data_IF_773947969838
#
_entry.id   IF_773947969838
#
_cell.length_a   1.000
_cell.length_b   1.000
_cell.length_c   1.000
_cell.angle_alpha   90.00
_cell.angle_beta   90.00
_cell.angle_gamma   90.00
#
_symmetry.space_group_name_H-M   'P 1'
#
loop_
_entity.id
_entity.type
_entity.pdbx_description
1 polymer ?
#
# COMPACT_ATOMS: atom_id res chain seq x y z
N UNK A 1 -0.96 -12.66 15.26
CA UNK A 1 -1.01 -13.51 13.54
C UNK A 1 -0.87 -12.86 12.26
N UNK A 2 -0.25 -13.15 11.29
CA UNK A 2 -0.29 -12.17 10.26
C UNK A 2 -1.54 -13.24 9.62
N UNK A 3 -2.40 -11.63 9.02
CA UNK A 3 -3.51 -12.12 7.67
C UNK A 3 -3.01 -13.01 6.79
N UNK A 4 -4.12 -14.38 6.14
CA UNK A 4 -3.29 -15.52 5.06
C UNK A 4 -3.87 -14.56 3.96
N UNK A 5 -3.22 -13.92 3.77
CA UNK A 5 -3.74 -13.10 2.27
C UNK A 5 -3.13 -14.42 1.08
N UNK A 6 -4.32 -14.20 0.48
CA UNK A 6 -4.13 -15.19 -1.06
C UNK A 6 -3.12 -14.06 -1.57
N UNK A 7 -1.96 -15.46 -2.43
CA UNK A 7 -1.13 -14.27 -3.00
C UNK A 7 -0.07 -13.50 -2.41
N UNK A 8 0.18 -13.55 -0.80
CA UNK A 8 1.09 -12.62 -0.27
C UNK A 8 2.78 -12.52 -0.72
N UNK A 9 3.04 -13.81 -1.23
CA UNK A 9 4.55 -13.94 -1.54
C UNK A 9 4.33 -12.86 -2.93
N UNK A 10 3.52 -12.81 -3.64
CA UNK A 10 3.26 -12.22 -5.04
C UNK A 10 3.44 -10.92 -4.89
N UNK A 11 2.48 -10.28 -4.24
CA UNK A 11 2.14 -9.21 -3.91
C UNK A 11 3.80 -8.58 -2.92
N UNK A 12 4.15 -9.45 -2.29
CA UNK A 12 6.16 -9.04 -1.70
C UNK A 12 6.92 -8.79 -2.74
N UNK A 13 6.70 -9.59 -3.57
CA UNK A 13 7.48 -9.64 -4.70
C UNK A 13 7.79 -8.38 -5.36
N UNK A 14 6.47 -7.84 -5.65
CA UNK A 14 5.71 -7.10 -6.49
C UNK A 14 6.56 -5.52 -5.70
N UNK A 15 6.00 -5.38 -4.21
CA UNK A 15 6.43 -4.60 -3.74
C UNK A 15 7.95 -4.09 -3.73
N UNK A 16 8.50 -4.71 -3.40
CA UNK A 16 10.30 -5.26 -3.35
C UNK A 16 10.37 -4.59 -4.60
N UNK A 17 10.28 -5.51 -5.76
CA UNK A 17 10.75 -4.61 -6.93
C UNK A 17 10.31 -3.21 -7.42
N UNK A 18 9.36 -2.98 -7.03
CA UNK A 18 8.65 -1.59 -6.67
C UNK A 18 9.69 -0.43 -6.11
N UNK A 19 9.87 -0.58 -4.69
CA UNK A 19 11.16 0.09 -3.64
C UNK A 19 12.41 0.11 -4.79
N UNK A 20 13.04 -1.01 -4.99
CA UNK A 20 14.29 -0.96 -5.40
C UNK A 20 14.26 -0.16 -6.56
N UNK A 21 13.46 -0.05 -7.54
CA UNK A 21 13.11 1.07 -8.82
C UNK A 21 13.45 2.31 -8.06
N UNK A 22 12.60 2.59 -6.82
CA UNK A 22 12.70 4.04 -6.44
C UNK A 22 14.33 4.37 -5.85
N UNK A 23 14.91 3.28 -4.86
CA UNK A 23 16.18 3.37 -4.67
C UNK A 23 17.21 3.12 -5.67
N UNK A 24 17.04 2.95 -6.72
CA UNK A 24 18.09 3.38 -7.74
C UNK A 24 18.15 4.73 -7.88
N UNK A 25 16.77 5.13 -8.21
CA UNK A 25 16.48 6.52 -8.74
C UNK A 25 17.05 7.81 -7.78
N UNK A 26 16.59 7.36 -6.08
CA UNK A 26 17.07 7.63 -4.99
C UNK A 26 18.94 8.02 -5.35
N UNK A 27 19.58 7.03 -5.36
CA UNK A 27 21.05 7.21 -4.91
C UNK A 27 21.86 7.51 -6.61
N UNK A 28 21.02 7.33 -7.73
CA UNK A 28 21.93 7.94 -8.92
C UNK A 28 20.95 7.78 -9.64
N UNK A 29 19.79 9.71 -9.94
CA UNK A 29 19.24 10.05 -10.76
C UNK A 29 19.55 9.23 -12.34
N UNK A 30 20.90 9.76 -12.81
CA UNK A 30 20.91 8.79 -14.14
C UNK A 30 20.97 7.82 -15.02
N UNK A 31 20.82 7.13 -13.91
CA UNK A 31 20.57 5.13 -14.01
C UNK A 31 18.81 5.17 -14.34
N UNK A 32 18.39 5.77 -15.10
CA UNK A 32 17.06 5.42 -15.39
C UNK A 32 16.34 4.09 -16.32
N UNK A 33 17.72 3.56 -16.84
CA UNK A 33 17.24 2.57 -17.27
C UNK A 33 17.21 1.39 -16.92
N UNK A 34 17.90 1.71 -15.61
CA UNK A 34 18.14 0.52 -14.29
C UNK A 34 16.39 0.65 -13.54
N UNK A 35 15.91 1.65 -13.62
CA UNK A 35 14.95 1.92 -12.74
C UNK A 35 13.81 1.60 -13.78
N UNK A 36 13.58 2.00 -14.89
CA UNK A 36 12.73 1.62 -15.77
C UNK A 36 12.77 -0.58 -15.90
N UNK A 37 13.67 -1.34 -16.76
CA UNK A 37 13.73 -2.81 -16.14
C UNK A 37 13.30 -3.13 -15.15
N UNK A 38 13.73 -2.59 -13.66
CA UNK A 38 12.69 -3.13 -12.91
C UNK A 38 11.31 -2.67 -12.75
N UNK A 39 10.53 -1.73 -13.29
CA UNK A 39 9.14 -1.94 -13.19
C UNK A 39 8.59 -2.25 -14.56
N UNK A 40 9.74 -2.58 -15.40
CA UNK A 40 9.29 -3.69 -16.35
C UNK A 40 8.90 -5.32 -16.19
N UNK A 41 10.11 -5.57 -15.03
CA UNK A 41 9.64 -6.74 -14.90
C UNK A 41 8.74 -7.02 -13.50
N UNK A 42 8.07 -5.98 -12.53
CA UNK A 42 7.04 -5.74 -12.27
C UNK A 42 5.88 -6.20 -12.78
N UNK A 43 5.33 -5.14 -13.87
CA UNK A 43 4.56 -5.26 -14.30
C UNK A 43 4.28 -6.62 -15.52
N UNK A 44 5.39 -6.80 -15.82
CA UNK A 44 5.31 -8.61 -16.68
C UNK A 44 4.86 -9.79 -15.52
N UNK A 45 5.59 -9.47 -14.34
CA UNK A 45 4.76 -10.55 -12.93
C UNK A 45 3.60 -10.22 -13.04
N UNK A 46 3.11 -9.24 -12.84
CA UNK A 46 1.66 -8.96 -12.57
C UNK A 46 1.02 -8.74 -13.25
N UNK A 47 1.39 -8.88 -14.76
CA UNK A 47 0.42 -9.19 -16.18
C UNK A 47 0.16 -11.18 -16.37
N UNK A 48 0.99 -11.78 -15.85
CA UNK A 48 1.43 -12.95 -15.49
C UNK A 48 0.85 -14.18 -14.57
N UNK A 49 0.57 -13.45 -13.63
CA UNK A 49 -0.16 -13.52 -11.89
C UNK A 49 -1.79 -13.29 -12.52
N UNK A 50 -1.91 -12.19 -13.24
CA UNK A 50 -3.46 -11.54 -13.06
C UNK A 50 -3.27 -10.98 -11.70
N UNK A 51 -2.28 -10.29 -11.19
CA UNK A 51 -2.80 -9.36 -10.17
C UNK A 51 -2.77 -8.24 -10.06
N UNK A 52 -4.00 -7.61 -10.07
CA UNK A 52 -4.66 -6.70 -9.69
C UNK A 52 -3.46 -5.51 -8.37
N UNK A 53 -2.79 -4.79 -9.21
CA UNK A 53 -2.15 -3.30 -8.66
C UNK A 53 -3.16 -2.40 -8.05
N UNK A 54 -2.54 -1.26 -6.82
CA UNK A 54 -3.40 -0.83 -6.45
C UNK A 54 -3.46 0.95 -7.40
N UNK A 55 -4.58 1.60 -7.69
CA UNK A 55 -4.11 2.86 -8.45
C UNK A 55 -3.18 3.56 -8.03
N UNK A 56 -2.61 3.69 -6.94
CA UNK A 56 -1.49 5.01 -6.31
C UNK A 56 -0.44 4.13 -7.32
N UNK A 57 -0.03 3.18 -7.24
CA UNK A 57 0.86 2.59 -7.90
C UNK A 57 1.21 2.62 -9.34
N UNK A 58 0.14 1.94 -9.55
CA UNK A 58 -0.34 2.63 -11.14
C UNK A 58 -0.16 3.30 -12.05
N UNK A 59 -0.27 4.70 -10.88
CA UNK A 59 -0.46 6.07 -11.64
C UNK A 59 0.84 6.69 -11.49
N UNK A 60 2.08 6.13 -10.86
CA UNK A 60 2.90 6.55 -10.70
C UNK A 60 3.93 5.75 -11.63
N UNK A 61 3.31 4.60 -12.93
CA UNK A 61 4.29 4.04 -13.72
C UNK A 61 3.60 4.43 -14.89
N UNK A 62 4.82 4.37 -16.09
CA UNK A 62 4.56 4.67 -17.13
C UNK A 62 3.90 3.59 -18.61
N UNK A 63 2.66 3.91 -18.38
CA UNK A 63 1.86 2.58 -19.66
C UNK A 63 2.92 2.25 -20.96
N UNK A 64 3.29 3.06 -21.31
CA UNK A 64 4.28 2.73 -22.67
C UNK A 64 4.93 2.32 -22.33
N UNK A 65 6.29 2.89 -21.39
CA UNK A 65 7.56 2.39 -21.50
C UNK A 65 8.19 2.18 -19.85
N UNK A 66 7.19 1.85 -18.83
CA UNK A 66 7.31 1.66 -17.67
C UNK A 66 8.24 2.03 -16.92
N UNK A 67 8.82 3.56 -17.41
CA UNK A 67 9.54 4.20 -16.47
C UNK A 67 8.81 4.70 -15.24
N UNK A 68 9.30 5.03 -14.11
CA UNK A 68 8.94 5.58 -12.94
C UNK A 68 8.73 7.42 -12.87
N UNK A 69 7.43 7.56 -13.00
CA UNK A 69 7.37 8.86 -13.15
C UNK A 69 7.36 9.68 -11.96
N UNK A 70 8.72 9.83 -12.03
CA UNK A 70 8.89 11.15 -10.48
C UNK A 70 8.85 12.53 -10.85
N UNK A 71 8.09 13.60 -10.35
CA UNK A 71 7.92 15.20 -11.23
C UNK A 71 9.37 15.55 -10.81
N UNK A 72 9.89 16.26 -12.18
CA UNK A 72 11.40 17.24 -11.48
C UNK A 72 12.54 16.10 -12.53
N UNK A 73 12.08 14.76 -12.25
CA UNK A 73 13.33 13.60 -12.56
C UNK A 73 13.22 13.16 -13.62
N UNK A 74 12.26 12.58 -13.74
CA UNK A 74 11.78 11.70 -15.32
C UNK A 74 10.64 11.87 -16.09
N UNK A 75 9.62 12.81 -14.70
CA UNK A 75 8.37 13.16 -15.74
C UNK A 75 7.94 14.82 -15.75
N UNK A 76 7.29 15.15 -16.03
CA UNK A 76 6.93 16.47 -15.52
C UNK A 76 5.54 16.24 -15.65
N UNK A 77 4.87 17.33 -14.44
CA UNK A 77 3.82 17.50 -14.23
C UNK A 77 3.22 18.59 -13.99
N UNK A 78 2.09 18.68 -14.55
CA UNK A 78 1.11 20.60 -14.81
C UNK A 78 -0.56 20.47 -14.81
N UNK A 79 -0.24 21.23 -13.80
CA UNK A 79 -2.26 21.10 -13.51
C UNK A 79 -2.64 22.62 -15.18
N UNK A 80 -3.17 21.53 -15.70
CA UNK A 80 -4.21 22.36 -17.12
C UNK A 80 -5.83 22.69 -16.69
N UNK A 81 -6.04 23.57 -16.99
CA UNK A 81 -7.86 24.03 -16.88
C UNK A 81 -8.70 23.67 -18.20
N UNK A 82 -9.36 23.07 -18.56
CA UNK A 82 -9.94 22.61 -19.64
C UNK A 82 -11.22 23.82 -19.56
N UNK A 83 -11.98 23.99 -18.48
CA UNK A 83 -12.81 25.13 -18.43
C UNK A 83 -13.15 25.56 -16.87
N UNK A 84 -13.71 26.45 -16.59
CA UNK A 84 -13.84 27.38 -15.24
C UNK A 84 -13.68 26.39 -13.79
N UNK A 85 -14.49 25.50 -14.00
CA UNK A 85 -13.97 24.36 -12.88
C UNK A 85 -14.16 23.19 -13.46
N UNK A 86 -13.24 22.68 -14.30
CA UNK A 86 -12.35 21.10 -14.66
C UNK A 86 -10.81 21.82 -14.45
N UNK A 87 -10.33 21.35 -13.89
CA UNK A 87 -8.89 20.76 -13.59
C UNK A 87 -8.46 19.87 -13.78
N UNK A 88 -7.07 19.44 -14.70
CA UNK A 88 -6.63 18.24 -14.63
C UNK A 88 -5.06 18.27 -14.50
N UNK A 89 -4.75 17.45 -13.93
CA UNK A 89 -3.20 17.36 -14.03
C UNK A 89 -2.67 16.13 -14.53
N UNK A 90 -1.63 16.35 -15.50
CA UNK A 90 -1.42 16.15 -16.69
C UNK A 90 0.26 15.94 -16.21
N UNK A 91 0.39 14.48 -16.05
CA UNK A 91 1.73 13.74 -15.75
C UNK A 91 2.50 13.22 -16.92
N UNK A 92 3.56 13.96 -17.72
CA UNK A 92 4.23 13.61 -18.88
C UNK A 92 5.45 12.94 -18.79
N UNK A 93 5.56 11.89 -19.42
CA UNK A 93 7.20 11.47 -19.33
C UNK A 93 7.79 11.88 -20.12
N UNK A 94 9.53 12.10 -19.63
CA UNK A 94 10.36 12.78 -20.56
C UNK A 94 11.41 11.81 -21.05
N UNK A 95 11.00 10.25 -21.44
CA UNK A 95 11.55 9.49 -21.86
C UNK A 95 10.79 8.86 -23.47
N UNK A 96 9.91 9.32 -22.89
CA UNK A 96 8.88 8.25 -24.11
C UNK A 96 7.30 9.36 -24.74
N UNK A 97 7.67 10.53 -23.93
CA UNK A 97 6.33 11.23 -24.87
C UNK A 97 4.92 11.18 -24.28
N UNK A 98 5.20 10.16 -23.76
CA UNK A 98 3.03 9.58 -22.91
C UNK A 98 2.82 10.56 -22.07
N UNK A 99 1.92 11.02 -22.05
CA UNK A 99 1.18 11.68 -21.04
C UNK A 99 -0.21 10.70 -20.46
N UNK A 100 -0.28 11.09 -18.74
CA UNK A 100 -1.90 10.86 -18.05
C UNK A 100 -2.14 12.23 -17.76
N UNK A 101 -3.46 12.01 -18.15
CA UNK A 101 -4.40 12.57 -17.14
C UNK A 101 -5.13 12.63 -16.25
N UNK A 102 -5.20 13.22 -15.04
CA UNK A 102 -5.81 12.86 -14.07
C UNK A 102 -6.80 14.20 -13.53
N UNK A 103 -7.97 13.91 -13.49
CA UNK A 103 -9.04 14.79 -12.88
C UNK A 103 -8.71 15.32 -11.75
N UNK A 104 -9.11 16.25 -11.31
CA UNK A 104 -8.40 17.20 -10.11
C UNK A 104 -9.82 17.25 -9.89
N UNK A 105 -10.82 16.69 -9.37
CA UNK A 105 -12.24 17.02 -8.45
C UNK A 105 -12.10 16.91 -7.01
N UNK A 106 -12.58 17.37 -6.03
CA UNK A 106 -12.34 16.92 -4.66
C UNK A 106 -13.39 15.74 -4.34
N UNK A 107 -14.76 16.09 -5.23
CA UNK A 107 -15.93 15.67 -4.64
C UNK A 107 -15.18 13.58 -5.53
N UNK A 108 -14.17 13.15 -5.80
CA UNK A 108 -14.35 12.31 -6.74
C UNK A 108 -13.45 11.31 -5.69
N UNK A 109 -13.53 10.18 -5.71
CA UNK A 109 -13.28 8.91 -4.43
C UNK A 109 -12.97 7.79 -5.59
N UNK A 110 -11.66 7.05 -5.81
CA UNK A 110 -11.46 5.65 -6.04
C UNK A 110 -12.51 4.68 -5.46
N UNK A 111 -12.77 3.30 -6.47
CA UNK A 111 -13.40 2.65 -5.33
C UNK A 111 -12.57 1.67 -3.92
N UNK A 112 -10.84 1.95 -4.45
CA UNK A 112 -10.05 1.67 -3.45
C UNK A 112 -9.90 2.48 -2.26
N UNK A 113 -10.43 3.67 -2.26
CA UNK A 113 -9.99 4.71 -1.07
C UNK A 113 -11.61 4.53 -0.22
N UNK A 114 -12.57 4.11 -0.78
CA UNK A 114 -13.77 3.78 -0.29
C UNK A 114 -13.81 3.24 0.98
N UNK A 115 -14.44 3.42 2.35
CA UNK A 115 -14.55 2.76 3.80
C UNK A 115 -14.83 1.43 3.27
N UNK A 116 -16.48 1.36 2.51
CA UNK A 116 -16.69 -0.23 2.21
C UNK A 116 -16.01 -1.33 1.52
N UNK A 117 -14.73 -0.45 0.69
CA UNK A 117 -14.22 -1.54 0.13
C UNK A 117 -12.96 -2.20 1.15
N UNK A 118 -12.76 -0.94 2.07
CA UNK A 118 -11.50 -0.98 2.88
C UNK A 118 -12.13 -2.09 3.98
N UNK A 119 -13.44 -2.09 4.67
CA UNK A 119 -14.12 -3.37 5.40
C UNK A 119 -14.07 -4.67 4.87
N UNK A 120 -14.24 -5.14 4.15
CA UNK A 120 -13.99 -6.09 3.07
C UNK A 120 -12.81 -6.83 2.92
N UNK A 121 -11.61 -5.66 3.36
CA UNK A 121 -10.37 -6.82 3.45
C UNK A 121 -10.54 -6.87 5.06
N UNK A 122 -11.21 -6.19 5.80
CA UNK A 122 -10.84 -6.70 7.84
C UNK A 122 -11.76 -7.97 7.45
N UNK A 123 -12.99 -8.27 6.90
CA UNK A 123 -13.61 -8.99 7.05
C UNK A 123 -13.13 -10.91 7.14
N UNK A 124 -12.13 -11.18 6.32
CA UNK A 124 -11.58 -12.01 6.96
C UNK A 124 -10.34 -12.12 7.80
N UNK A 125 -10.68 -13.11 8.65
CA UNK A 125 -10.68 -14.01 9.13
C UNK A 125 -11.83 -14.36 10.28
N UNK A 126 -13.38 -14.64 9.43
CA UNK A 126 -14.45 -14.98 10.63
C UNK A 126 -14.24 -16.66 10.61
N UNK A 127 -13.21 -17.44 10.09
CA UNK A 127 -13.96 -19.11 10.01
C UNK A 127 -12.79 -19.82 11.72
N UNK A 128 -12.50 -19.16 12.52
CA UNK A 128 -11.39 -19.58 13.62
C UNK A 128 -12.97 -19.97 14.80
N UNK A 129 -14.03 -19.12 14.90
CA UNK A 129 -14.52 -19.25 16.01
C UNK A 129 -15.55 -20.37 16.37
N UNK A 130 -15.50 -21.69 15.43
CA UNK A 130 -16.81 -22.66 15.37
C UNK A 130 -15.85 -23.59 15.96
N UNK A 131 -14.94 -24.07 16.65
CA UNK A 131 -14.16 -24.90 17.26
C UNK A 131 -13.43 -24.91 18.94
N UNK A 132 -14.31 -24.05 19.63
CA UNK A 132 -14.32 -23.50 20.66
C UNK A 132 -15.35 -24.19 21.71
N UNK A 133 -16.06 -24.61 21.03
CA UNK A 133 -17.43 -25.48 22.07
C UNK A 133 -16.75 -26.61 22.61
N UNK A 134 -16.00 -27.04 22.16
CA UNK A 134 -15.49 -28.91 22.98
C UNK A 134 -13.73 -29.06 23.59
N UNK A 135 -13.80 -27.38 24.03
CA UNK A 135 -12.20 -27.88 25.07
C UNK A 135 -13.10 -26.70 26.40
N UNK A 136 -13.98 -26.38 27.04
CA UNK A 136 -14.35 -25.65 28.02
C UNK A 136 -14.62 -26.43 29.10
N UNK A 137 -15.59 -28.57 28.80
CA UNK A 137 -15.89 -29.55 29.41
C UNK A 137 -14.65 -29.79 30.71
N UNK A 138 -13.48 -29.95 30.23
CA UNK A 138 -11.95 -30.67 30.90
C UNK A 138 -11.19 -29.48 31.69
N UNK A 139 -11.11 -27.87 32.10
CA UNK A 139 -10.72 -27.40 32.90
C UNK A 139 -11.19 -27.23 34.39
N UNK A 140 -12.23 -27.87 34.98
CA UNK A 140 -12.36 -28.04 36.05
C UNK A 140 -11.66 -28.12 37.30
N UNK A 141 -10.53 -28.53 37.05
CA UNK A 141 -9.46 -29.09 38.10
C UNK A 141 -8.14 -28.07 38.27
N UNK A 142 -8.04 -27.57 39.12
CA UNK A 142 -6.56 -26.91 39.53
C UNK A 142 -5.99 -25.57 39.15
N UNK A 143 -6.78 -24.58 39.95
CA UNK A 143 -6.31 -23.83 40.68
C UNK A 143 -6.07 -23.54 42.04
N UNK A 144 -4.99 -23.76 42.93
CA UNK A 144 -5.26 -22.30 43.53
C UNK A 144 -3.41 -21.75 43.64
N UNK A 145 -2.61 -21.61 44.27
CA UNK A 145 -2.88 -19.68 45.14
C UNK A 145 -1.83 -18.97 44.97
N UNK A 146 -1.65 -17.51 44.97
CA UNK A 146 -1.81 -16.91 46.43
C UNK A 146 -1.36 -15.11 45.23
N UNK A 147 -2.38 -14.25 45.14
CA UNK A 147 -2.56 -13.25 46.07
C UNK A 147 -1.90 -12.59 46.87
N UNK A 148 -1.90 -10.99 46.32
CA UNK A 148 -1.85 -9.60 47.52
C UNK A 148 -0.40 -9.36 46.81
N UNK A 149 -0.31 -7.76 47.57
CA UNK A 149 -0.75 -6.91 47.94
C UNK A 149 -0.39 -5.79 47.42
N UNK A 150 -1.34 -4.95 47.59
CA UNK A 150 -1.84 -3.70 47.54
C UNK A 150 -0.86 -2.35 47.90
N UNK A 151 -0.56 -1.14 46.65
CA UNK A 151 -0.87 0.00 46.76
C UNK A 151 -0.27 0.83 47.98
N UNK A 152 0.11 2.03 47.74
CA UNK A 152 -0.76 3.45 48.44
C UNK A 152 1.18 4.37 48.31
N UNK A 153 0.79 5.60 48.15
CA UNK A 153 0.89 6.91 48.48
C UNK A 153 2.44 7.32 48.65
N UNK A 154 2.66 9.16 48.53
CA UNK A 154 2.18 9.78 48.08
C UNK A 154 3.48 11.00 48.31
N UNK A 155 3.40 12.47 47.68
CA UNK A 155 3.83 13.73 47.82
C UNK A 155 5.30 14.42 47.82
N UNK A 156 5.52 15.59 47.08
CA UNK A 156 6.55 16.64 47.45
C UNK A 156 8.04 16.27 47.23
N UNK A 157 8.74 17.10 46.63
CA UNK A 157 8.79 18.62 46.42
C UNK A 157 9.90 18.51 47.12
N UNK A 158 10.75 20.15 45.84
CA UNK A 158 11.62 20.78 46.51
C UNK A 158 13.06 20.36 46.24
N UNK A 159 13.88 20.59 45.38
CA UNK A 159 14.40 22.12 44.91
C UNK A 159 15.12 21.93 43.66
#
# INVERSE_FOLDING_TARGET
>A
MALHLKDKEAYQRLNYIYQAAHCVLSQNPENVELARFYCFTQRTIARRLVLRQDPSVKRTLCKKCCSLLIPGVTATVRQQRKNSRTRFTVVRCLSCGQSKTLLNNPDYCLWADRPEAQLNQQKQPESLAKNERLVCERAHLLLPVLSKVDSTTNRNGIN
#
